data_IF_208997617864
#
_entry.id   IF_208997617864
#
_cell.length_a   1.000
_cell.length_b   1.000
_cell.length_c   1.000
_cell.angle_alpha   90.00
_cell.angle_beta   90.00
_cell.angle_gamma   90.00
#
_symmetry.space_group_name_H-M   'P 1'
#
loop_
_entity.id
_entity.type
_entity.pdbx_description
1 polymer ?
#
# COMPACT_ATOMS: atom_id res chain seq x y z
N UNK A 1 -7.60 0.69 20.73
CA UNK A 1 -6.98 -0.13 19.48
C UNK A 1 -7.29 1.53 19.30
N UNK A 2 -6.39 2.26 18.50
CA UNK A 2 -6.43 3.45 17.80
C UNK A 2 -7.24 3.50 16.08
N UNK A 3 -8.29 4.25 16.04
CA UNK A 3 -8.93 4.35 14.79
C UNK A 3 -8.54 5.22 13.68
N UNK A 4 -7.69 4.53 12.85
CA UNK A 4 -6.89 5.75 11.76
C UNK A 4 -8.00 5.58 10.51
N UNK A 5 -8.32 6.60 10.39
CA UNK A 5 -8.61 7.18 8.97
C UNK A 5 -7.93 6.76 7.67
N UNK A 6 -8.07 6.01 7.33
CA UNK A 6 -7.20 5.36 5.94
C UNK A 6 -7.41 6.03 4.57
N UNK A 7 -8.59 7.18 4.27
CA UNK A 7 -8.42 7.75 3.33
C UNK A 7 -7.73 9.14 3.06
N UNK A 8 -8.18 9.75 4.67
CA UNK A 8 -6.90 10.61 4.83
C UNK A 8 -5.98 10.28 4.85
N UNK A 9 -5.25 9.56 5.32
CA UNK A 9 -3.58 9.26 5.54
C UNK A 9 -3.17 8.63 4.32
N UNK A 10 -4.32 7.43 3.32
CA UNK A 10 -4.00 7.89 2.42
C UNK A 10 -3.57 8.77 1.24
N UNK A 11 -4.09 10.04 1.64
CA UNK A 11 -4.32 10.95 0.85
C UNK A 11 -2.87 11.63 1.18
N UNK A 12 -2.69 11.87 2.31
CA UNK A 12 -1.28 12.72 3.28
C UNK A 12 0.00 11.64 2.66
N UNK A 13 -0.56 10.00 2.72
CA UNK A 13 0.94 9.53 1.64
C UNK A 13 1.17 9.42 0.58
N UNK A 14 0.08 9.38 -0.40
CA UNK A 14 0.37 10.01 -1.48
C UNK A 14 0.75 11.26 -1.87
N UNK A 15 0.44 12.35 -1.58
CA UNK A 15 1.27 13.96 -1.44
C UNK A 15 2.75 13.72 -1.15
N UNK A 16 3.22 13.01 0.17
CA UNK A 16 4.58 12.91 0.37
C UNK A 16 5.38 11.59 -1.07
N UNK A 17 4.30 10.73 -1.28
CA UNK A 17 5.21 9.59 -2.43
C UNK A 17 5.48 11.02 -3.84
N UNK A 18 4.29 11.39 -4.27
CA UNK A 18 4.82 12.17 -4.98
C UNK A 18 5.67 13.15 -5.03
N UNK A 19 6.57 13.39 -3.91
CA UNK A 19 7.46 14.57 -3.56
C UNK A 19 8.76 13.58 -3.72
N UNK A 20 9.02 12.42 -3.07
CA UNK A 20 9.52 11.70 -3.01
C UNK A 20 10.34 10.87 -4.35
N UNK A 21 11.63 10.92 -4.14
CA UNK A 21 13.00 10.47 -5.67
C UNK A 21 11.84 9.27 -5.96
N UNK A 22 11.96 8.10 -4.72
CA UNK A 22 11.30 7.07 -4.89
C UNK A 22 10.07 6.78 -5.43
N UNK A 23 9.43 8.09 -5.55
CA UNK A 23 7.76 7.58 -6.20
C UNK A 23 7.01 6.85 -4.95
N UNK A 24 7.35 6.85 -3.88
CA UNK A 24 6.51 5.68 -2.77
C UNK A 24 7.09 6.52 -1.41
N UNK A 25 6.13 6.46 -0.52
CA UNK A 25 5.83 6.73 0.85
C UNK A 25 4.90 5.81 1.82
N UNK A 26 5.53 5.48 3.05
CA UNK A 26 4.95 4.39 3.44
C UNK A 26 4.58 4.43 5.02
N UNK A 27 3.70 4.30 5.34
CA UNK A 27 4.08 3.87 7.48
C UNK A 27 2.94 2.48 8.18
N UNK A 28 3.50 2.45 8.97
CA UNK A 28 3.04 0.95 9.79
C UNK A 28 2.04 1.10 10.71
N UNK A 29 0.60 1.05 10.01
CA UNK A 29 -0.59 1.95 11.19
C UNK A 29 -0.67 0.46 12.22
N UNK A 30 -0.72 -0.78 11.67
CA UNK A 30 -0.56 -1.78 13.01
C UNK A 30 0.73 -2.78 12.91
N UNK A 31 0.99 -3.14 13.84
CA UNK A 31 2.33 -4.06 14.26
C UNK A 31 3.62 -3.70 14.95
N UNK A 32 4.43 -4.60 15.16
CA UNK A 32 6.00 -4.03 15.58
C UNK A 32 7.05 -5.88 15.63
N UNK A 33 7.99 -5.59 16.59
CA UNK A 33 8.64 -6.55 16.41
C UNK A 33 7.52 -7.71 17.20
N UNK A 34 6.88 -7.76 18.24
CA UNK A 34 6.27 -8.90 18.64
C UNK A 34 4.99 -9.50 18.19
N UNK A 35 4.52 -8.95 16.97
CA UNK A 35 3.02 -9.16 16.32
C UNK A 35 2.96 -9.96 14.91
N UNK A 36 2.09 -11.17 15.47
CA UNK A 36 2.10 -11.75 14.09
C UNK A 36 1.88 -11.02 12.82
N UNK A 37 0.63 -10.26 13.03
CA UNK A 37 0.23 -9.18 11.72
C UNK A 37 0.54 -7.67 11.77
N UNK A 38 1.73 -7.81 10.51
CA UNK A 38 2.27 -6.22 10.25
C UNK A 38 0.82 -5.63 9.05
N UNK A 39 0.31 -4.10 9.56
CA UNK A 39 -0.25 -3.94 8.27
C UNK A 39 0.49 -2.58 8.03
N UNK A 40 0.28 -2.02 6.92
CA UNK A 40 1.25 -0.62 6.24
C UNK A 40 0.76 -0.49 4.93
N UNK A 41 0.59 1.01 5.78
CA UNK A 41 -0.25 2.01 4.41
C UNK A 41 0.85 2.42 3.57
N UNK A 42 0.54 2.34 2.58
CA UNK A 42 1.87 2.83 1.45
C UNK A 42 0.99 3.63 0.36
N UNK A 43 1.70 4.95 -0.11
CA UNK A 43 1.76 5.11 -0.99
C UNK A 43 1.80 5.27 -2.51
N UNK A 44 1.51 5.54 -3.48
CA UNK A 44 2.61 4.99 -4.50
C UNK A 44 2.23 6.08 -5.62
N UNK A 45 3.07 7.06 -6.09
CA UNK A 45 2.77 7.63 -7.18
C UNK A 45 2.55 7.24 -8.80
N UNK A 46 1.87 7.89 -9.63
CA UNK A 46 1.99 6.83 -10.84
C UNK A 46 2.80 6.51 -11.65
N UNK A 47 3.20 5.53 -12.15
CA UNK A 47 4.40 5.16 -13.11
C UNK A 47 5.43 4.85 -11.98
N UNK A 48 5.06 4.65 -10.65
CA UNK A 48 6.06 3.91 -9.99
C UNK A 48 5.66 2.92 -9.57
N UNK A 49 6.41 1.64 -8.44
CA UNK A 49 6.24 0.20 -8.62
C UNK A 49 6.70 0.60 -6.95
N UNK A 50 6.41 -1.04 -6.32
CA UNK A 50 7.08 -1.33 -4.69
C UNK A 50 8.21 -2.32 -5.73
N UNK A 51 9.13 -2.21 -4.81
CA UNK A 51 10.30 -2.99 -4.83
C UNK A 51 9.62 -4.22 -4.79
N UNK A 52 10.22 -5.37 -5.90
CA UNK A 52 10.04 -7.10 -5.79
C UNK A 52 10.73 -7.38 -4.64
N UNK A 53 10.27 -8.08 -3.30
CA UNK A 53 10.36 -8.31 -2.39
C UNK A 53 9.56 -9.63 -2.40
N UNK A 54 10.33 -10.88 -1.80
CA UNK A 54 9.96 -12.03 -1.51
C UNK A 54 9.32 -12.11 -0.52
N UNK A 55 8.34 -12.12 -0.20
CA UNK A 55 7.41 -12.81 1.40
C UNK A 55 7.27 -14.30 1.45
N UNK A 56 7.97 -14.72 2.46
CA UNK A 56 8.00 -15.71 2.94
C UNK A 56 7.00 -16.28 3.65
N UNK A 57 5.40 -15.68 3.79
CA UNK A 57 4.67 -15.88 4.17
C UNK A 57 3.36 -14.99 3.65
N UNK A 58 2.09 -15.73 4.06
CA UNK A 58 0.86 -14.90 3.23
C UNK A 58 0.74 -13.46 3.55
N UNK A 59 0.43 -12.69 2.18
CA UNK A 59 0.29 -11.36 2.18
C UNK A 59 -1.18 -10.73 1.78
N UNK A 60 -2.27 -9.63 2.36
CA UNK A 60 -2.85 -9.43 1.86
C UNK A 60 -3.12 -8.11 1.21
N UNK A 61 -3.43 -8.08 0.14
CA UNK A 61 -3.58 -6.23 -0.47
C UNK A 61 -4.96 -5.88 -0.17
N UNK A 62 -4.88 -4.59 -0.11
CA UNK A 62 -5.82 -3.82 -0.48
C UNK A 62 -6.08 -2.64 -0.71
N UNK A 63 -6.75 -2.09 -2.29
CA UNK A 63 -6.88 -0.77 -2.76
C UNK A 63 -7.66 0.24 -1.94
N UNK A 64 -7.45 1.30 -1.08
CA UNK A 64 -8.06 1.93 -1.12
C UNK A 64 -8.58 3.27 -1.76
N UNK A 65 -7.82 3.56 -3.09
CA UNK A 65 -8.11 4.74 -3.50
C UNK A 65 -6.98 4.41 -4.88
N UNK A 66 -7.50 4.65 -6.54
CA UNK A 66 -6.92 4.59 -7.32
C UNK A 66 -6.84 3.58 -8.69
N UNK A 67 -5.37 3.22 -8.85
CA UNK A 67 -5.53 1.63 -9.74
C UNK A 67 -4.37 1.56 -9.18
N UNK A 68 -4.50 -0.03 -9.28
CA UNK A 68 -3.31 -0.62 -9.30
C UNK A 68 -2.80 -1.93 -9.66
N UNK A 69 -1.80 -2.05 -10.79
CA UNK A 69 -1.18 -3.19 -11.41
C UNK A 69 -0.61 -4.52 -10.14
N UNK A 70 -0.60 -5.86 -9.73
CA UNK A 70 -0.03 -6.38 -8.70
C UNK A 70 0.56 -7.62 -10.10
N UNK A 71 1.95 -7.70 -9.43
CA UNK A 71 2.47 -8.85 -10.02
C UNK A 71 2.78 -9.84 -9.04
N UNK A 72 2.36 -11.58 -9.19
CA UNK A 72 3.09 -12.01 -8.14
C UNK A 72 3.46 -13.45 -8.83
N UNK A 73 4.45 -13.83 -9.18
CA UNK A 73 4.99 -14.22 -10.05
C UNK A 73 4.55 -14.02 -11.33
N UNK A 74 3.76 -15.38 -12.48
CA UNK A 74 3.54 -15.35 -13.42
C UNK A 74 1.88 -14.97 -13.23
N UNK A 75 1.10 -14.43 -12.59
CA UNK A 75 0.19 -13.71 -12.51
C UNK A 75 0.20 -12.26 -12.34
N UNK A 76 -0.73 -11.61 -13.40
CA UNK A 76 -1.35 -10.20 -13.30
C UNK A 76 -2.55 -10.17 -13.40
N UNK A 77 -2.84 -9.27 -12.36
CA UNK A 77 -3.87 -8.36 -11.73
C UNK A 77 -4.28 -7.03 -11.94
N UNK A 78 -5.02 -6.13 -12.30
CA UNK A 78 -5.39 -5.55 -12.36
C UNK A 78 -6.39 -4.75 -10.94
N UNK A 79 -6.20 -4.28 -10.40
CA UNK A 79 -6.80 -4.23 -9.38
C UNK A 79 -7.90 -2.42 -9.63
N UNK A 80 -9.38 -2.37 -9.85
CA UNK A 80 -9.95 -1.01 -9.82
C UNK A 80 -9.78 -0.03 -8.68
N UNK A 81 -10.31 0.98 -8.84
CA UNK A 81 -10.69 1.61 -7.33
C UNK A 81 -12.12 0.79 -6.48
N UNK A 82 -11.71 0.18 -5.56
CA UNK A 82 -12.96 -0.66 -4.57
C UNK A 82 -14.22 0.29 -4.04
N UNK A 83 -14.28 1.82 -4.16
CA UNK A 83 -14.46 2.59 -3.34
C UNK A 83 -14.98 3.94 -4.35
N UNK A 84 -16.23 3.43 -5.40
CA UNK A 84 -17.26 5.01 -5.44
C UNK A 84 -18.11 4.64 -4.29
N UNK A 85 -17.89 5.88 -3.39
CA UNK A 85 -18.80 6.06 -2.33
C UNK A 85 -18.58 7.42 -1.95
#
# INVERSE_FOLDING_TARGET
METVALGVLGEKLLAEARSASSGRYGVTIHGGHVHSLRQTLIGVAAGHALEEHENTGEVTLHLIRGRARVIAGPTLLSLPSAITS
#
